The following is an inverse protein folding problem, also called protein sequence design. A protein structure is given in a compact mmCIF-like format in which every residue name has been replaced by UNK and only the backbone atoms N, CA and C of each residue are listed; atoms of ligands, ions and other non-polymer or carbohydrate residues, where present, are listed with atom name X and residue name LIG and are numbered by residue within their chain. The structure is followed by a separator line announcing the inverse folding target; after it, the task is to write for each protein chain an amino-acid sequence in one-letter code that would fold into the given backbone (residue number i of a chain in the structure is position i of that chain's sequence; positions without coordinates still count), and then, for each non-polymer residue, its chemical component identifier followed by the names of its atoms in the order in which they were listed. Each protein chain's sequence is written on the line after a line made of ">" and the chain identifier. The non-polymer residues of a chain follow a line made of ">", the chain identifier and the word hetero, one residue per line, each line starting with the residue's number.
data_IF_263864351861
#
_entry.id   IF_263864351861
#
_cell.length_a   1.000
_cell.length_b   1.000
_cell.length_c   1.000
_cell.angle_alpha   90.00
_cell.angle_beta   90.00
_cell.angle_gamma   90.00
#
_symmetry.space_group_name_H-M   'P 1'
#
loop_
_entity.id
_entity.type
_entity.pdbx_description
1 polymer ?
#
# COMPACT_ATOMS: atom_id res chain seq x y z
N UNK A 1 3.15 -11.01 -29.78
CA UNK A 1 3.13 -12.48 -28.63
C UNK A 1 3.19 -11.54 -27.22
N UNK A 2 1.97 -11.38 -26.74
CA UNK A 2 1.89 -10.81 -25.10
C UNK A 2 2.73 -11.28 -24.42
N UNK A 3 3.73 -10.53 -23.53
CA UNK A 3 4.68 -10.63 -22.62
C UNK A 3 3.89 -11.68 -21.00
N UNK A 4 4.52 -13.07 -21.66
CA UNK A 4 4.10 -13.79 -19.99
C UNK A 4 5.11 -13.60 -19.19
N UNK A 5 5.16 -13.38 -17.86
CA UNK A 5 5.86 -13.04 -17.05
C UNK A 5 6.44 -14.72 -16.37
N UNK A 6 7.35 -14.57 -15.94
CA UNK A 6 7.44 -15.67 -15.19
C UNK A 6 6.85 -15.91 -13.64
N UNK A 7 7.26 -14.43 -12.98
CA UNK A 7 6.56 -14.03 -11.71
C UNK A 7 5.90 -13.14 -11.58
N UNK A 8 4.76 -13.13 -10.54
CA UNK A 8 4.37 -11.35 -10.60
C UNK A 8 5.14 -10.60 -9.91
N UNK A 9 6.46 -10.64 -8.98
CA UNK A 9 7.72 -10.06 -8.78
C UNK A 9 8.28 -9.00 -10.41
N UNK A 10 8.44 -10.28 -11.02
CA UNK A 10 8.43 -9.33 -12.62
C UNK A 10 7.39 -8.82 -13.36
N UNK A 11 6.10 -8.73 -12.96
CA UNK A 11 5.04 -8.47 -13.65
C UNK A 11 4.97 -6.65 -12.89
N UNK A 12 5.40 -6.73 -11.72
CA UNK A 12 5.65 -5.83 -10.98
C UNK A 12 6.41 -4.48 -11.01
N UNK A 13 7.58 -5.55 -11.47
CA UNK A 13 8.43 -4.87 -11.93
C UNK A 13 8.38 -3.65 -13.14
N UNK A 14 8.01 -4.77 -14.31
CA UNK A 14 7.51 -4.08 -15.03
C UNK A 14 6.51 -2.90 -15.33
N UNK A 15 5.64 -3.25 -14.33
CA UNK A 15 4.42 -2.09 -14.14
C UNK A 15 5.26 -0.35 -13.82
N UNK A 16 6.10 -1.39 -13.01
CA UNK A 16 7.09 0.12 -11.72
C UNK A 16 7.83 0.75 -12.52
N UNK A 17 7.96 0.21 -13.77
CA UNK A 17 9.30 0.88 -14.97
C UNK A 17 8.66 1.00 -16.12
N UNK A 18 7.28 0.99 -16.65
CA UNK A 18 6.75 1.68 -17.21
C UNK A 18 6.05 2.60 -16.76
N UNK A 19 5.21 2.24 -15.34
CA UNK A 19 4.68 4.00 -14.83
C UNK A 19 5.88 4.84 -14.50
N UNK A 20 7.35 4.40 -14.48
CA UNK A 20 8.19 5.63 -14.76
C UNK A 20 8.44 6.20 -15.60
N UNK A 21 8.57 5.43 -16.75
CA UNK A 21 8.46 5.95 -18.35
C UNK A 21 7.61 6.41 -18.47
N UNK A 22 5.80 6.91 -17.91
CA UNK A 22 5.12 7.41 -18.54
C UNK A 22 5.15 8.75 -17.71
N UNK A 23 5.68 9.29 -16.63
CA UNK A 23 6.20 10.44 -16.33
C UNK A 23 7.25 11.06 -16.78
N UNK A 24 7.36 10.97 -17.98
CA UNK A 24 8.93 11.86 -18.73
C UNK A 24 8.07 13.10 -18.72
N UNK A 25 8.88 14.11 -18.11
CA UNK A 25 8.64 15.76 -17.76
C UNK A 25 10.25 15.99 -18.09
N UNK A 26 10.57 16.62 -19.47
CA UNK A 26 11.91 17.51 -18.58
C UNK A 26 12.76 18.66 -17.80
N UNK A 27 11.52 18.63 -17.01
CA UNK A 27 12.35 19.29 -15.64
C UNK A 27 11.79 18.85 -14.56
N UNK A 28 11.36 18.11 -14.05
CA UNK A 28 10.50 17.51 -13.06
C UNK A 28 11.14 16.32 -12.50
N UNK A 29 11.37 16.13 -11.09
CA UNK A 29 11.95 15.24 -10.22
C UNK A 29 10.60 14.34 -10.32
N UNK A 30 10.57 13.39 -10.37
CA UNK A 30 9.34 12.34 -10.55
C UNK A 30 10.02 11.26 -9.11
N UNK A 31 8.84 10.72 -7.64
CA UNK A 31 9.22 10.19 -6.68
C UNK A 31 7.59 9.49 -6.62
N UNK A 32 7.35 8.07 -6.90
CA UNK A 32 6.27 7.30 -6.36
C UNK A 32 6.33 6.24 -6.20
N UNK A 33 5.53 5.75 -5.09
CA UNK A 33 6.01 4.07 -4.56
C UNK A 33 4.98 3.01 -5.35
N UNK A 34 5.62 2.41 -7.02
CA UNK A 34 4.81 1.18 -7.43
C UNK A 34 3.87 0.46 -6.82
N UNK A 35 4.25 0.14 -5.69
CA UNK A 35 3.84 -0.57 -4.95
C UNK A 35 2.54 -0.74 -3.81
N UNK A 36 2.66 1.06 -3.87
CA UNK A 36 1.42 1.50 -3.48
C UNK A 36 0.52 1.49 -4.37
N UNK A 37 0.91 2.31 -5.75
CA UNK A 37 -0.26 2.21 -6.73
C UNK A 37 -0.83 1.08 -7.31
N UNK A 38 -0.13 0.05 -6.95
CA UNK A 38 -0.13 -1.20 -7.44
C UNK A 38 -1.35 -1.62 -6.61
N UNK A 39 -0.68 -1.76 -5.00
CA UNK A 39 -1.98 -2.03 -4.39
C UNK A 39 -3.61 -1.52 -4.57
N UNK A 40 -3.26 -0.20 -4.67
CA UNK A 40 -4.86 0.66 -4.81
C UNK A 40 -5.56 -0.01 -6.12
N UNK A 41 -4.64 -0.40 -7.18
CA UNK A 41 -5.17 -0.97 -7.85
C UNK A 41 -5.82 -2.10 -7.98
N UNK A 42 -5.10 -3.05 -7.47
CA UNK A 42 -5.74 -4.17 -7.12
C UNK A 42 -7.17 -4.30 -5.89
N UNK A 43 -7.03 -2.91 -5.15
CA UNK A 43 -8.45 -3.15 -4.31
C UNK A 43 -9.58 -2.51 -4.94
N UNK A 44 -9.13 -1.89 -6.20
CA UNK A 44 -10.19 -1.46 -6.69
C UNK A 44 -10.45 -2.98 -8.08
N UNK A 45 -9.13 -3.82 -8.76
CA UNK A 45 -9.10 -4.85 -9.43
C UNK A 45 -10.59 -5.86 -8.81
N UNK A 46 -10.57 -5.79 -7.07
CA UNK A 46 -11.40 -6.84 -6.42
C UNK A 46 -12.81 -6.75 -6.61
N UNK A 47 -13.10 -5.29 -6.97
CA UNK A 47 -14.35 -5.05 -7.23
C UNK A 47 -15.18 -4.77 -8.38
N UNK A 48 -14.13 -5.21 -9.54
CA UNK A 48 -14.26 -5.09 -10.96
C UNK A 48 -14.86 -5.97 -11.56
N UNK A 49 -15.41 -6.38 -12.49
CA UNK A 49 -16.25 -7.19 -13.49
C UNK A 49 -15.87 -7.00 -14.84
N UNK A 50 -15.99 -8.59 -15.16
CA UNK A 50 -15.84 -8.96 -17.03
C UNK A 50 -14.82 -8.04 -17.57
N UNK A 51 -15.62 -6.75 -18.57
CA UNK A 51 -13.53 -6.77 -19.72
C UNK A 51 -13.22 -5.31 -18.90
N UNK A 52 -13.51 -5.06 -17.62
CA UNK A 52 -13.03 -3.43 -16.58
C UNK A 52 -12.24 -4.49 -15.96
N UNK A 53 -12.62 -5.54 -15.11
CA UNK A 53 -11.63 -6.48 -14.73
C UNK A 53 -10.06 -7.49 -15.30
N UNK A 54 -10.81 -7.47 -16.82
CA UNK A 54 -9.37 -8.16 -17.64
C UNK A 54 -8.84 -7.27 -17.90
N UNK A 55 -8.68 -5.82 -18.15
CA UNK A 55 -8.12 -4.93 -18.27
C UNK A 55 -7.09 -4.24 -17.47
N UNK A 56 -7.83 -4.27 -16.19
CA UNK A 56 -6.79 -4.25 -14.95
C UNK A 56 -5.77 -5.55 -14.42
N UNK A 57 -6.13 -6.65 -14.72
CA UNK A 57 -5.35 -7.76 -14.93
C UNK A 57 -4.16 -7.69 -15.72
N UNK A 58 -4.47 -7.41 -16.97
CA UNK A 58 -3.65 -7.34 -18.06
C UNK A 58 -2.69 -6.39 -17.64
N UNK A 59 -2.70 -5.35 -17.31
CA UNK A 59 -2.04 -3.99 -17.01
C UNK A 59 -1.11 -4.06 -15.58
N UNK A 60 -1.58 -5.05 -14.78
CA UNK A 60 -1.12 -5.36 -13.37
C UNK A 60 -0.09 -6.80 -13.45
N UNK A 61 -0.86 -7.77 -13.93
CA UNK A 61 -0.02 -9.01 -14.67
C UNK A 61 -0.33 -9.81 -15.22
N UNK A 62 0.08 -9.75 -16.93
CA UNK A 62 -0.50 -10.83 -17.88
C UNK A 62 0.21 -11.71 -17.45
N UNK A 63 -0.98 -12.84 -17.59
CA UNK A 63 -0.47 -14.61 -17.25
C UNK A 63 -1.16 -14.62 -15.93
N UNK A 64 -0.93 -14.19 -14.50
CA UNK A 64 -1.69 -14.28 -14.00
C UNK A 64 -3.24 -14.62 -13.56
N UNK A 65 -4.16 -15.05 -12.79
CA UNK A 65 -5.14 -15.65 -12.57
C UNK A 65 -5.96 -14.12 -11.23
N UNK A 66 -6.48 -13.86 -10.64
CA UNK A 66 -7.22 -12.98 -9.66
C UNK A 66 -6.86 -13.14 -8.50
N UNK A 67 -6.68 -14.95 -7.85
CA UNK A 67 -6.62 -15.25 -6.68
C UNK A 67 -4.93 -15.15 -6.76
N UNK A 68 -4.71 -15.38 -7.73
CA UNK A 68 -2.92 -15.09 -7.69
C UNK A 68 -2.54 -13.72 -7.33
N UNK A 69 -2.95 -12.52 -7.91
CA UNK A 69 -2.74 -11.32 -8.04
C UNK A 69 -3.02 -11.14 -6.28
N UNK A 70 -4.35 -11.56 -6.03
CA UNK A 70 -4.67 -11.06 -4.82
C UNK A 70 -3.83 -11.96 -3.42
N UNK A 71 -3.18 -12.80 -3.62
CA UNK A 71 -2.54 -13.37 -2.72
C UNK A 71 -0.95 -12.71 -2.77
N UNK A 72 -0.61 -12.53 -3.39
CA UNK A 72 0.21 -11.61 -3.79
C UNK A 72 -0.05 -10.37 -2.95
N UNK A 73 -0.76 -10.04 -3.28
CA UNK A 73 -0.72 -8.10 -2.20
C UNK A 73 -1.30 -8.79 -0.78
N UNK A 74 -1.70 -9.85 -0.66
CA UNK A 74 -1.91 -10.25 0.35
C UNK A 74 -0.74 -10.74 1.62
N UNK A 75 0.31 -11.66 0.80
CA UNK A 75 1.05 -11.64 1.35
C UNK A 75 2.11 -10.71 1.24
N UNK A 76 2.10 -9.49 0.87
CA UNK A 76 2.60 -7.82 0.82
C UNK A 76 2.28 -7.08 2.18
N UNK A 77 0.76 -7.18 2.24
CA UNK A 77 0.28 -6.82 3.28
C UNK A 77 0.25 -7.08 5.03
N UNK A 78 0.35 -8.64 5.04
CA UNK A 78 1.01 -9.13 6.59
C UNK A 78 2.50 -8.90 6.58
N UNK A 79 3.69 -9.09 5.31
CA UNK A 79 4.45 -8.23 5.81
C UNK A 79 4.91 -7.03 6.48
N UNK A 80 4.14 -5.91 5.92
CA UNK A 80 4.70 -4.47 6.06
C UNK A 80 3.02 -4.07 6.74
N UNK A 81 1.91 -5.05 7.62
CA UNK A 81 1.35 -4.44 8.31
C UNK A 81 1.53 -3.24 9.39
N UNK A 82 1.25 -2.06 9.43
CA UNK A 82 1.13 -0.89 10.48
C UNK A 82 0.73 -1.39 11.80
N UNK A 83 1.73 -1.35 12.72
CA UNK A 83 0.91 -1.65 14.49
C UNK A 83 0.28 -0.47 14.76
N UNK A 84 0.02 0.52 13.74
CA UNK A 84 -0.81 1.93 14.19
C UNK A 84 -2.43 1.61 15.23
N UNK A 85 -2.64 0.98 16.29
CA UNK A 85 -4.09 0.86 16.41
C UNK A 85 -4.44 -0.73 16.59
N UNK A 86 -3.08 -1.57 16.68
CA UNK A 86 -3.00 -2.86 16.73
C UNK A 86 -2.89 -3.22 18.54
N UNK A 87 -4.04 -3.31 19.05
CA UNK A 87 -3.65 -4.23 20.48
C UNK A 87 -2.42 -5.02 19.97
N UNK A 88 -1.50 -5.00 20.58
CA UNK A 88 -0.34 -6.43 21.25
C UNK A 88 -0.76 -7.60 20.68
N UNK A 89 -0.96 -7.98 19.55
CA UNK A 89 -1.53 -9.55 19.46
C UNK A 89 -1.44 -10.26 20.67
N UNK A 90 -2.34 -11.27 21.14
CA UNK A 90 -2.14 -12.53 22.28
C UNK A 90 -0.88 -12.94 21.49
N UNK A 91 -0.21 -13.12 23.10
CA UNK A 91 1.70 -14.24 22.42
C UNK A 91 0.82 -15.42 21.49
N UNK A 92 1.42 -15.03 20.56
CA UNK A 92 1.29 -16.16 19.12
C UNK A 92 1.06 -18.04 20.09
N UNK A 93 0.36 -18.42 19.56
CA UNK A 93 0.00 -19.87 19.54
C UNK A 93 1.27 -20.35 19.42
N UNK A 94 1.70 -21.10 20.74
CA UNK A 94 3.18 -21.97 20.50
C UNK A 94 3.10 -23.00 19.33
N UNK A 95 3.80 -22.88 18.66
CA UNK A 95 4.04 -23.99 17.22
C UNK A 95 4.35 -25.37 17.77
N UNK A 96 3.53 -26.38 17.50
CA UNK A 96 4.12 -27.73 17.84
C UNK A 96 5.57 -28.08 17.43
N UNK A 97 6.35 -28.32 18.12
CA UNK A 97 7.84 -28.54 17.49
C UNK A 97 7.94 -29.56 16.49
N UNK A 98 6.69 -30.76 16.18
CA UNK A 98 6.60 -31.64 15.76
C UNK A 98 6.14 -30.92 14.13
N UNK A 99 5.22 -30.20 14.50
CA UNK A 99 4.50 -29.88 12.78
C UNK A 99 5.77 -29.31 12.00
N UNK A 100 6.32 -29.72 11.37
CA UNK A 100 7.46 -29.71 10.44
C UNK A 100 7.06 -28.64 9.48
N UNK A 101 5.63 -28.83 9.13
CA UNK A 101 4.81 -27.92 7.75
C UNK A 101 4.85 -26.21 8.66
N UNK A 102 3.92 -26.05 9.67
CA UNK A 102 3.99 -24.66 10.11
C UNK A 102 5.61 -24.25 10.65
N UNK A 103 6.77 -25.22 11.39
CA UNK A 103 7.79 -24.32 11.40
C UNK A 103 8.37 -23.77 9.90
N UNK A 104 8.33 -24.65 9.07
CA UNK A 104 8.60 -24.21 7.66
C UNK A 104 8.33 -23.08 7.24
N UNK A 105 6.77 -22.67 7.68
CA UNK A 105 5.94 -21.81 7.24
C UNK A 105 6.44 -20.29 7.91
N UNK A 106 6.77 -20.58 9.02
CA UNK A 106 7.06 -19.85 10.33
C UNK A 106 8.57 -18.96 9.90
N UNK A 107 9.53 -20.28 9.52
CA UNK A 107 10.74 -19.81 9.15
C UNK A 107 10.23 -19.04 7.56
N UNK A 108 9.56 -19.08 6.73
CA UNK A 108 9.68 -18.57 5.66
C UNK A 108 8.87 -17.03 5.81
N UNK A 109 8.14 -16.95 6.81
CA UNK A 109 7.71 -15.62 7.49
C UNK A 109 8.99 -14.83 7.95
N UNK A 110 9.32 -15.40 8.88
CA UNK A 110 10.59 -14.90 9.30
C UNK A 110 11.64 -14.20 8.67
N UNK A 111 11.71 -15.19 7.75
CA UNK A 111 12.66 -14.68 6.58
C UNK A 111 12.63 -13.26 5.62
N UNK A 112 11.64 -13.25 5.32
CA UNK A 112 11.19 -12.03 4.79
C UNK A 112 11.12 -11.06 6.29
N UNK A 113 10.78 -11.06 7.32
CA UNK A 113 10.58 -10.11 8.56
C UNK A 113 12.15 -9.73 8.53
N UNK A 114 13.53 -10.88 8.70
CA UNK A 114 14.58 -10.14 9.00
C UNK A 114 15.27 -9.05 8.88
N UNK A 115 15.01 -8.43 7.86
CA UNK A 115 15.44 -7.03 7.10
C UNK A 115 14.40 -5.88 7.43
N UNK A 116 13.23 -5.98 7.61
CA UNK A 116 11.93 -5.12 7.57
C UNK A 116 11.10 -5.57 9.13
N UNK A 117 11.67 -5.90 10.05
CA UNK A 117 10.90 -5.59 11.31
C UNK A 117 10.46 -4.81 11.86
N UNK A 118 9.37 -4.28 12.62
CA UNK A 118 9.00 -2.90 13.59
C UNK A 118 9.66 -3.32 15.08
N UNK A 119 10.10 -4.50 14.90
CA UNK A 119 11.28 -4.65 16.29
C UNK A 119 12.21 -4.88 16.69
N UNK A 120 13.12 -4.93 15.38
CA UNK A 120 14.42 -4.89 15.40
C UNK A 120 14.84 -3.58 14.76
N UNK A 121 14.24 -2.87 15.08
CA UNK A 121 14.82 -1.18 14.87
C UNK A 121 16.21 -0.65 13.41
N UNK A 122 16.27 -1.31 12.65
CA UNK A 122 17.22 -1.04 11.56
C UNK A 122 16.22 -0.63 10.25
N UNK A 123 15.04 -1.08 10.08
CA UNK A 123 14.26 -0.45 9.27
C UNK A 123 12.67 -1.06 9.55
N UNK A 124 11.88 0.47 9.10
CA UNK A 124 10.70 0.33 9.30
C UNK A 124 10.03 0.36 8.11
N UNK A 125 8.98 -0.37 7.82
CA UNK A 125 7.85 -0.03 6.61
C UNK A 125 6.72 -0.77 7.18
N UNK A 126 5.67 0.16 6.93
CA UNK A 126 4.55 0.09 7.11
C UNK A 126 3.41 0.64 5.84
N UNK A 127 2.37 -0.33 5.64
CA UNK A 127 1.49 -0.08 4.58
C UNK A 127 -0.29 -0.59 5.44
N UNK A 128 -0.95 1.13 5.03
CA UNK A 128 -2.33 0.60 5.21
C UNK A 128 -3.11 1.14 4.21
N UNK A 129 -4.70 0.62 4.48
CA UNK A 129 -5.40 0.73 3.15
C UNK A 129 -6.83 1.33 4.09
N UNK A 130 -7.22 1.87 3.26
CA UNK A 130 -8.68 2.13 3.90
C UNK A 130 -9.55 2.88 2.43
N UNK A 131 -10.91 2.55 2.97
CA UNK A 131 -11.89 2.53 1.81
C UNK A 131 -12.79 3.37 2.79
N UNK A 132 -13.08 4.86 2.09
CA UNK A 132 -14.09 5.37 2.72
C UNK A 132 -15.16 5.83 2.06
N UNK A 133 -16.54 5.48 2.24
CA UNK A 133 -17.64 5.15 1.77
C UNK A 133 -18.89 5.75 1.90
N UNK A 134 -19.24 6.39 0.95
CA UNK A 134 -21.11 7.30 1.24
C UNK A 134 -21.29 6.68 2.24
N UNK A 135 -22.23 7.38 2.98
CA UNK A 135 -23.04 6.90 4.11
C UNK A 135 -24.70 6.20 3.32
N UNK A 136 -24.68 6.85 2.27
CA UNK A 136 -26.36 5.91 1.58
C UNK A 136 -25.19 5.06 0.93
N UNK A 137 -24.33 4.58 0.69
CA UNK A 137 -23.88 3.60 -0.06
C UNK A 137 -23.61 2.22 0.52
N UNK A 138 -24.39 1.10 -0.10
CA UNK A 138 -24.42 -0.50 0.33
C UNK A 138 -23.39 -0.91 -0.51
N UNK A 139 -21.74 -1.70 0.32
CA UNK A 139 -20.95 -2.47 -0.32
C UNK A 139 -21.52 -3.75 -0.30
N UNK A 140 -20.89 -5.02 -1.06
CA UNK A 140 -21.53 -5.97 -1.24
C UNK A 140 -20.96 -6.80 -0.19
N UNK A 141 -21.30 -7.76 0.63
CA UNK A 141 -20.41 -8.54 1.93
C UNK A 141 -19.19 -9.40 1.34
N UNK A 142 -19.55 -10.39 0.27
CA UNK A 142 -18.44 -10.88 -0.39
C UNK A 142 -17.23 -9.82 -1.08
N UNK A 143 -17.24 -8.70 -0.95
CA UNK A 143 -16.34 -7.34 -1.25
C UNK A 143 -15.69 -6.93 -0.04
N UNK A 144 -16.51 -6.84 1.08
CA UNK A 144 -15.99 -6.35 2.01
C UNK A 144 -15.14 -7.58 3.07
N UNK A 145 -15.77 -8.57 2.66
CA UNK A 145 -15.09 -10.17 3.35
C UNK A 145 -13.65 -9.84 2.38
N UNK A 146 -13.76 -9.95 1.47
CA UNK A 146 -12.36 -10.42 0.57
C UNK A 146 -11.61 -8.94 0.77
N UNK A 147 -11.75 -7.96 0.84
CA UNK A 147 -11.09 -6.82 1.25
C UNK A 147 -10.43 -6.88 2.31
N UNK A 148 -11.33 -7.24 3.73
CA UNK A 148 -10.30 -7.38 4.58
C UNK A 148 -9.99 -8.60 4.79
N UNK A 149 -9.81 -9.88 4.15
CA UNK A 149 -9.19 -10.88 4.09
C UNK A 149 -7.73 -10.54 3.00
N UNK A 150 -7.88 -9.57 1.89
CA UNK A 150 -6.59 -9.39 1.05
C UNK A 150 -5.57 -8.68 1.57
N UNK A 151 -6.40 -7.23 2.06
CA UNK A 151 -5.77 -6.14 2.04
C UNK A 151 -5.66 -5.38 3.63
N UNK A 152 -6.60 -6.32 4.26
CA UNK A 152 -6.47 -5.74 6.35
C UNK A 152 -6.58 -3.95 6.08
N UNK A 153 -7.52 -4.26 5.22
CA UNK A 153 -7.78 -2.47 4.89
C UNK A 153 -9.17 -1.93 6.13
N UNK A 154 -9.14 -0.96 6.36
CA UNK A 154 -10.52 -0.56 7.24
C UNK A 154 -11.43 -0.09 6.05
N UNK A 155 -12.85 0.03 6.85
CA UNK A 155 -13.87 0.92 5.67
C UNK A 155 -14.57 1.81 7.01
N UNK A 156 -14.88 2.82 6.08
CA UNK A 156 -15.27 3.83 7.41
C UNK A 156 -16.40 4.59 6.47
N UNK A 157 -17.54 4.88 6.88
CA UNK A 157 -18.27 5.99 6.35
C UNK A 157 -18.06 6.97 6.75
N UNK A 158 -18.85 7.67 5.33
CA UNK A 158 -18.21 9.31 5.74
C UNK A 158 -19.46 10.05 4.77
N UNK A 159 -19.28 11.61 5.12
CA UNK A 159 -20.46 12.06 3.96
C UNK A 159 -19.08 13.11 3.41
N UNK A 160 -18.96 13.18 1.64
CA UNK A 160 -18.34 13.84 0.99
C UNK A 160 -18.66 15.32 0.82
N UNK A 161 -19.80 15.29 1.01
CA UNK A 161 -20.39 17.05 1.01
C UNK A 161 -20.50 17.62 2.59
N UNK A 162 -19.41 16.87 3.25
CA UNK A 162 -19.38 17.80 4.89
C UNK A 162 -17.97 18.46 4.61
N UNK A 163 -17.43 18.99 5.32
CA UNK A 163 -16.42 19.37 5.30
C UNK A 163 -15.04 18.46 6.53
N UNK A 164 -15.94 18.20 7.40
CA UNK A 164 -15.62 17.22 8.59
C UNK A 164 -14.54 15.64 7.72
N UNK A 165 -15.34 15.44 6.31
CA UNK A 165 -14.80 14.21 5.92
C UNK A 165 -13.36 14.56 5.75
N UNK A 166 -13.01 15.80 4.77
CA UNK A 166 -11.24 16.40 4.64
C UNK A 166 -10.82 16.50 5.51
N UNK A 167 -11.24 16.69 6.65
CA UNK A 167 -10.40 16.54 7.76
C UNK A 167 -10.29 15.12 8.46
N UNK A 168 -11.20 14.50 8.60
CA UNK A 168 -11.02 13.12 8.85
C UNK A 168 -10.15 12.50 7.75
N UNK A 169 -9.80 12.17 6.84
CA UNK A 169 -9.19 11.87 5.77
C UNK A 169 -7.35 12.35 5.76
N UNK A 170 -7.37 13.53 5.76
CA UNK A 170 -5.95 14.27 5.81
C UNK A 170 -5.38 13.61 7.51
N UNK A 171 -6.18 13.42 8.46
CA UNK A 171 -5.88 13.51 9.93
C UNK A 171 -5.49 11.68 10.15
N UNK A 172 -5.87 11.05 9.37
CA UNK A 172 -5.61 9.60 9.48
C UNK A 172 -4.46 9.42 8.63
N UNK A 173 -4.05 10.16 7.42
CA UNK A 173 -3.48 10.19 6.45
C UNK A 173 -2.04 10.72 7.13
N UNK A 174 -1.85 11.85 8.03
CA UNK A 174 -0.48 12.28 8.94
C UNK A 174 -0.36 11.31 10.19
N UNK A 175 -2.07 10.89 10.61
CA UNK A 175 -1.14 9.83 11.68
C UNK A 175 -0.09 8.43 10.95
N UNK A 176 -0.66 7.84 10.06
CA UNK A 176 0.34 6.98 9.83
C UNK A 176 0.96 7.02 8.99
N UNK A 177 1.14 8.16 8.07
CA UNK A 177 2.81 8.66 7.44
C UNK A 177 3.79 9.51 8.88
N UNK A 178 2.78 9.72 9.68
CA UNK A 178 4.15 10.15 10.72
C UNK A 178 4.37 11.75 10.43
N UNK A 179 2.76 12.32 10.31
CA UNK A 179 3.53 13.62 9.56
C UNK A 179 4.14 14.49 8.34
N UNK A 180 3.84 13.00 7.73
CA UNK A 180 4.89 13.32 6.29
C UNK A 180 3.93 13.53 5.29
N UNK A 181 2.88 13.15 4.72
CA UNK A 181 1.71 13.50 4.25
C UNK A 181 0.08 14.01 4.73
N UNK A 182 0.26 15.27 4.78
CA UNK A 182 -1.01 15.86 6.05
C UNK A 182 -1.65 16.32 5.02
N UNK A 183 -1.47 16.60 3.81
CA UNK A 183 -2.71 17.50 2.85
C UNK A 183 -3.04 16.37 1.55
N UNK A 184 -3.53 15.32 1.78
CA UNK A 184 -3.70 14.45 0.53
C UNK A 184 -4.86 14.69 -0.26
N UNK A 185 -6.21 14.83 0.34
CA UNK A 185 -7.12 15.64 -0.02
C UNK A 185 -7.76 16.84 0.07
N UNK A 186 -8.41 17.78 -0.60
CA UNK A 186 -8.99 18.97 -0.62
C UNK A 186 -10.47 18.77 -0.48
N UNK A 187 -11.46 20.11 -0.15
CA UNK A 187 -12.80 19.41 -0.87
C UNK A 187 -13.35 19.92 -2.36
N UNK A 188 -12.35 19.92 -2.83
CA UNK A 188 -12.47 20.13 -4.29
C UNK A 188 -12.06 18.34 -5.04
N UNK A 189 -12.07 17.79 -4.41
CA UNK A 189 -11.54 16.14 -4.71
C UNK A 189 -12.72 15.65 -4.45
N UNK A 190 -13.95 16.38 -3.94
CA UNK A 190 -15.17 15.40 -3.85
C UNK A 190 -16.35 16.13 -4.13
N UNK A 191 -17.60 15.55 -4.73
CA UNK A 191 -18.81 15.97 -5.04
C UNK A 191 -19.89 15.02 -4.70
N UNK A 192 -21.21 15.53 -5.09
CA UNK A 192 -22.65 14.57 -4.21
C UNK A 192 -22.17 13.25 -5.10
N UNK A 193 -21.84 12.98 -6.11
CA UNK A 193 -21.66 12.00 -6.99
C UNK A 193 -20.53 10.90 -6.43
N UNK A 194 -19.69 11.72 -5.45
CA UNK A 194 -18.92 10.57 -4.94
C UNK A 194 -19.16 9.45 -4.27
N UNK A 195 -18.78 8.34 -3.96
CA UNK A 195 -19.52 6.88 -3.38
C UNK A 195 -18.35 6.43 -2.73
N UNK A 196 -17.37 6.39 -3.27
CA UNK A 196 -15.84 5.68 -2.61
C UNK A 196 -14.80 5.92 -3.13
N UNK A 197 -13.83 5.59 -1.95
CA UNK A 197 -12.62 6.88 -1.80
C UNK A 197 -11.72 5.60 -1.01
N UNK A 198 -10.59 5.00 -2.32
CA UNK A 198 -9.94 4.22 -1.57
C UNK A 198 -8.43 4.73 -1.42
N UNK A 199 -7.87 4.90 -0.51
CA UNK A 199 -6.47 5.29 0.18
C UNK A 199 -5.64 4.18 0.59
N UNK A 200 -4.69 4.15 -0.10
CA UNK A 200 -2.92 3.40 0.52
C UNK A 200 -2.60 4.08 0.66
N UNK A 201 -1.60 4.00 1.58
CA UNK A 201 -0.28 4.66 2.11
C UNK A 201 0.43 3.64 2.36
N UNK A 202 1.85 4.68 2.12
CA UNK A 202 3.27 3.28 2.94
C UNK A 202 3.92 4.45 3.10
N UNK A 203 4.45 3.74 4.44
CA UNK A 203 5.64 4.59 5.15
C UNK A 203 7.24 3.60 4.95
N UNK A 204 8.20 4.15 4.80
CA UNK A 204 9.23 3.27 5.07
C UNK A 204 10.71 4.48 5.96
N UNK A 205 11.36 3.78 6.48
CA UNK A 205 12.17 4.20 7.40
C UNK A 205 13.34 3.31 7.74
N UNK A 206 14.43 3.34 6.73
CA UNK A 206 15.76 2.67 7.03
C UNK A 206 16.82 3.34 7.65
N UNK A 207 18.11 2.07 8.45
CA UNK A 207 19.38 3.07 8.47
C UNK A 207 19.73 2.89 7.11
N UNK A 208 20.93 3.39 6.91
CA UNK A 208 21.90 2.94 6.21
C UNK A 208 22.79 1.52 6.64
N UNK A 209 22.91 0.77 5.58
CA UNK A 209 23.95 -0.30 6.23
C UNK A 209 25.48 0.00 6.24
N UNK A 210 26.16 0.79 5.79
CA UNK A 210 27.01 1.34 6.01
C UNK A 210 26.47 2.82 5.85
N UNK A 211 27.45 4.35 6.82
CA UNK A 211 27.11 5.17 7.12
C UNK A 211 28.86 5.70 6.66
N UNK A 212 28.89 6.03 5.68
CA UNK A 212 30.60 6.41 4.84
C UNK A 212 30.91 7.54 6.32
N UNK A 213 32.13 7.25 6.67
CA UNK A 213 32.53 8.22 7.54
C UNK A 213 32.64 9.76 6.97
N UNK A 214 32.50 10.53 8.48
CA UNK A 214 32.33 12.09 8.33
C UNK A 214 33.51 12.51 7.50
N UNK A 215 32.73 13.04 6.10
CA UNK A 215 33.48 14.43 5.63
C UNK A 215 32.12 15.17 6.17
N UNK A 216 32.50 16.44 6.73
CA UNK A 216 31.65 17.60 6.81
C UNK A 216 31.51 17.87 5.47
N UNK A 217 30.75 17.62 4.86
CA UNK A 217 29.87 18.57 3.50
C UNK A 217 29.60 19.69 3.54
N UNK A 218 29.91 20.54 2.82
CA UNK A 218 29.62 22.03 2.90
C UNK A 218 28.29 21.92 3.81
N UNK A 219 27.94 23.49 4.29
CA UNK A 219 27.25 23.51 5.11
C UNK A 219 25.49 22.90 4.34
N UNK A 220 24.69 22.59 4.83
CA UNK A 220 23.68 21.75 4.21
C UNK A 220 23.29 22.87 3.39
N UNK A 221 22.88 23.04 1.72
CA UNK A 221 21.91 23.91 1.17
C UNK A 221 20.86 23.44 1.58
N UNK A 222 19.63 24.53 1.91
CA UNK A 222 18.44 24.25 1.86
C UNK A 222 17.80 23.48 0.80
N UNK A 223 17.55 22.54 0.42
CA UNK A 223 16.82 21.91 -0.22
C UNK A 223 15.45 21.65 -0.43
N UNK A 224 14.54 22.16 -0.59
CA UNK A 224 13.14 22.05 0.07
C UNK A 224 12.37 21.41 -1.08
N UNK A 225 12.29 19.82 -0.44
CA UNK A 225 11.43 19.03 -1.06
C UNK A 225 10.21 19.20 -1.00
N UNK A 226 9.13 19.67 -2.09
CA UNK A 226 7.77 19.82 -1.91
C UNK A 226 7.14 18.25 -2.49
N UNK A 227 6.82 17.08 -1.59
CA UNK A 227 6.08 16.12 -1.72
C UNK A 227 4.72 16.79 -2.02
N UNK A 228 4.34 16.37 -3.48
CA UNK A 228 2.80 16.33 -4.33
C UNK A 228 2.33 14.74 -3.84
N UNK A 229 1.32 14.72 -3.23
CA UNK A 229 0.53 13.46 -3.24
C UNK A 229 -0.46 13.23 -4.58
N UNK A 230 0.15 12.06 -5.78
CA UNK A 230 -0.08 11.72 -6.57
C UNK A 230 -2.32 11.59 -6.38
N UNK A 231 -2.50 12.35 -7.37
CA UNK A 231 -4.22 11.80 -7.69
C UNK A 231 -3.95 11.31 -9.04
N UNK A 232 -4.89 9.92 -8.65
CA UNK A 232 -4.98 9.19 -10.28
C UNK A 232 -6.76 10.03 -9.98
#
# INVERSE_FOLDING_TARGET
>A
MAKKFESINEAQLSFALELLRSQHSDDKSAVFSPASIATSVAMVYLGAQSETANQIRIAMGLGFTESEIHSYFSTLMKHTKSDYGVKVPPPEPEIDPNDTKALQERISELAFLRHCNPYTSQCVLETINRIYVNDQTILKDNFVDKFDKFYQGGIEKVKFTEDKTVEIINNFIAEVTRNKINNIVKKSDFNETTKIVLINSIYFKGKWAKVQGGHAGPPPKQIKFILKGCKI
#
